data_IF_467653099932
#
_entry.id   IF_467653099932
#
_cell.length_a   1.000
_cell.length_b   1.000
_cell.length_c   1.000
_cell.angle_alpha   90.00
_cell.angle_beta   90.00
_cell.angle_gamma   90.00
#
_symmetry.space_group_name_H-M   'P 1'
#
loop_
_entity.id
_entity.type
_entity.pdbx_description
1 polymer ?
#
# COMPACT_ATOMS: atom_id res chain seq x y z
N UNK A 1 -12.74 -15.55 9.14
CA UNK A 1 -14.01 -15.25 8.82
C UNK A 1 -15.29 -15.86 9.28
N UNK A 2 -15.01 -17.31 9.10
CA UNK A 2 -16.35 -18.27 9.77
C UNK A 2 -16.56 -18.27 10.93
N UNK A 3 -15.42 -17.92 11.94
CA UNK A 3 -15.72 -18.29 13.34
C UNK A 3 -15.98 -17.14 14.24
N UNK A 4 -15.85 -15.89 13.28
CA UNK A 4 -16.26 -14.27 14.28
C UNK A 4 -18.02 -14.56 14.60
N UNK A 5 -18.66 -15.08 13.66
CA UNK A 5 -20.10 -15.23 13.95
C UNK A 5 -20.68 -15.80 14.89
N UNK A 6 -19.98 -16.66 15.58
CA UNK A 6 -20.25 -17.85 16.43
C UNK A 6 -19.86 -17.27 17.73
N UNK A 7 -19.45 -16.17 17.96
CA UNK A 7 -19.60 -15.95 19.58
C UNK A 7 -19.41 -14.32 19.88
N UNK A 8 -19.60 -13.98 20.95
CA UNK A 8 -19.89 -12.74 21.13
C UNK A 8 -18.56 -12.22 22.15
N UNK A 9 -17.71 -12.92 22.36
CA UNK A 9 -16.22 -13.16 23.38
C UNK A 9 -15.69 -11.96 22.65
N UNK A 10 -15.20 -10.62 23.32
CA UNK A 10 -14.44 -10.07 22.70
C UNK A 10 -12.68 -10.05 22.40
N UNK A 11 -12.08 -11.36 23.82
CA UNK A 11 -11.37 -12.09 24.03
C UNK A 11 -11.04 -13.05 22.73
N UNK A 12 -12.04 -14.11 22.30
CA UNK A 12 -12.36 -14.59 21.25
C UNK A 12 -12.10 -14.18 19.67
N UNK A 13 -12.55 -12.89 19.99
CA UNK A 13 -13.07 -11.90 18.97
C UNK A 13 -11.23 -11.67 18.03
N UNK A 14 -10.65 -11.11 19.60
CA UNK A 14 -9.08 -10.51 19.66
C UNK A 14 -8.43 -11.65 18.97
N UNK A 15 -8.33 -12.90 19.27
CA UNK A 15 -7.66 -13.66 19.04
C UNK A 15 -7.77 -14.36 17.89
N UNK A 16 -9.17 -14.33 17.27
CA UNK A 16 -9.48 -14.85 15.80
C UNK A 16 -8.83 -13.56 14.82
N UNK A 17 -8.94 -12.42 14.94
CA UNK A 17 -8.12 -11.26 14.79
C UNK A 17 -7.00 -11.42 13.89
N UNK A 18 -5.86 -11.33 15.35
CA UNK A 18 -4.65 -11.82 15.24
C UNK A 18 -4.50 -13.09 14.19
N UNK A 19 -5.06 -14.30 14.52
CA UNK A 19 -4.38 -15.31 13.66
C UNK A 19 -4.82 -14.97 12.27
N UNK A 20 -6.19 -14.31 12.09
CA UNK A 20 -6.63 -13.73 10.40
C UNK A 20 -5.43 -12.69 10.22
N UNK A 21 -4.78 -11.74 11.02
CA UNK A 21 -3.75 -10.90 10.38
C UNK A 21 -2.51 -11.09 10.14
N UNK A 22 -2.28 -12.65 10.99
CA UNK A 22 -0.96 -13.25 10.53
C UNK A 22 -1.15 -14.17 9.09
N UNK A 23 -2.22 -14.53 9.14
CA UNK A 23 -2.29 -15.99 8.13
C UNK A 23 -2.32 -14.80 6.49
N UNK A 24 -3.00 -13.53 6.60
CA UNK A 24 -3.13 -12.85 5.57
C UNK A 24 -2.17 -12.31 5.21
N UNK A 25 -0.81 -11.74 6.30
CA UNK A 25 0.27 -11.27 5.75
C UNK A 25 1.13 -12.15 5.61
N UNK A 26 1.03 -13.28 5.96
CA UNK A 26 1.79 -14.26 5.65
C UNK A 26 1.74 -14.47 3.46
N UNK A 27 0.17 -14.73 3.40
CA UNK A 27 -0.25 -14.90 2.25
C UNK A 27 -0.36 -13.81 1.10
N UNK A 28 0.17 -12.39 1.68
CA UNK A 28 0.29 -11.32 1.26
C UNK A 28 1.77 -10.90 0.33
N UNK A 29 2.71 -11.60 1.71
CA UNK A 29 4.20 -11.52 1.37
C UNK A 29 4.48 -12.53 -0.01
N UNK A 30 3.98 -13.56 0.61
CA UNK A 30 4.27 -14.76 -0.57
C UNK A 30 3.54 -14.36 -1.93
N UNK A 31 2.56 -13.80 -2.15
CA UNK A 31 2.06 -13.76 -3.36
C UNK A 31 2.47 -12.09 -4.08
N UNK A 32 2.80 -11.25 -3.38
CA UNK A 32 3.31 -10.24 -3.63
C UNK A 32 5.11 -10.21 -4.32
N UNK A 33 5.92 -11.04 -3.23
CA UNK A 33 7.29 -11.61 -3.77
C UNK A 33 7.09 -12.14 -4.82
N UNK A 34 6.02 -13.64 -5.10
CA UNK A 34 5.73 -13.89 -6.12
C UNK A 34 5.90 -13.41 -7.65
N UNK A 35 4.73 -12.28 -7.10
CA UNK A 35 4.26 -11.01 -8.40
C UNK A 35 5.50 -10.30 -8.97
N UNK A 36 6.01 -9.92 -7.71
CA UNK A 36 7.17 -9.12 -8.22
C UNK A 36 8.27 -9.63 -8.73
N UNK A 37 8.97 -11.32 -8.63
CA UNK A 37 9.60 -11.95 -9.16
C UNK A 37 9.33 -11.64 -10.65
N UNK A 38 8.18 -12.79 -10.70
CA UNK A 38 7.89 -13.03 -12.18
C UNK A 38 7.46 -11.45 -13.16
N UNK A 39 7.28 -10.14 -12.56
CA UNK A 39 7.12 -9.13 -13.19
C UNK A 39 8.37 -8.05 -13.66
N UNK A 40 9.30 -8.88 -12.68
CA UNK A 40 10.76 -7.86 -12.38
C UNK A 40 11.54 -7.27 -13.92
N UNK A 41 10.92 -7.90 -14.85
CA UNK A 41 11.68 -7.88 -16.46
C UNK A 41 10.41 -6.91 -16.89
N UNK A 42 9.33 -6.91 -16.40
CA UNK A 42 7.87 -6.36 -16.92
C UNK A 42 7.91 -4.72 -16.60
N UNK A 43 7.34 -4.37 -17.80
CA UNK A 43 7.09 -2.23 -17.07
C UNK A 43 6.56 -2.47 -15.86
N UNK A 44 7.06 -1.55 -15.09
CA UNK A 44 6.06 -1.13 -13.41
C UNK A 44 4.95 -0.92 -13.55
N UNK A 45 4.05 -0.66 -14.63
CA UNK A 45 2.92 -0.64 -14.26
C UNK A 45 2.04 -1.84 -14.26
N UNK A 46 2.71 -3.01 -14.61
CA UNK A 46 2.35 -4.11 -14.76
C UNK A 46 1.42 -4.56 -13.18
N UNK A 47 2.94 -4.46 -12.24
CA UNK A 47 3.18 -4.25 -11.03
C UNK A 47 2.23 -3.57 -10.30
N UNK A 48 2.14 -2.33 -10.61
CA UNK A 48 0.99 -1.60 -10.39
C UNK A 48 -0.76 -2.20 -10.32
N UNK A 49 -0.92 -2.76 -11.67
CA UNK A 49 -2.15 -2.93 -11.71
C UNK A 49 -2.54 -4.09 -11.01
N UNK A 50 -1.70 -5.12 -11.04
CA UNK A 50 -1.47 -6.46 -10.02
C UNK A 50 -1.91 -5.87 -8.61
N UNK A 51 -1.07 -4.63 -8.06
CA UNK A 51 -1.22 -4.32 -6.56
C UNK A 51 -2.99 -3.85 -6.48
N UNK A 52 -3.56 -3.34 -7.76
CA UNK A 52 -5.10 -3.00 -8.16
C UNK A 52 -6.00 -4.21 -7.42
N UNK A 53 -5.51 -5.70 -7.32
CA UNK A 53 -6.18 -6.49 -6.97
C UNK A 53 -6.62 -6.15 -5.48
N UNK A 54 -5.79 -5.42 -4.96
CA UNK A 54 -6.46 -5.08 -3.40
C UNK A 54 -6.97 -3.83 -3.66
N UNK A 55 -7.38 -3.03 -4.30
CA UNK A 55 -8.66 -2.31 -4.51
C UNK A 55 -9.92 -3.24 -4.95
N UNK A 56 -9.38 -3.93 -6.21
CA UNK A 56 -10.81 -5.03 -6.38
C UNK A 56 -11.25 -5.69 -5.01
N UNK A 57 -10.28 -6.44 -4.27
CA UNK A 57 -10.59 -6.89 -3.07
C UNK A 57 -11.51 -6.23 -1.79
N UNK A 58 -11.21 -4.77 -1.92
CA UNK A 58 -12.25 -3.58 -1.17
C UNK A 58 -13.52 -3.40 -1.86
N UNK A 59 -13.43 -2.86 -3.09
CA UNK A 59 -14.82 -3.25 -3.96
C UNK A 59 -15.90 -4.09 -4.40
N UNK A 60 -15.42 -5.20 -4.34
CA UNK A 60 -15.74 -6.88 -3.84
C UNK A 60 -16.31 -6.52 -2.69
N UNK A 61 -15.97 -6.77 -1.35
CA UNK A 61 -16.36 -6.54 0.23
C UNK A 61 -17.40 -5.24 0.14
N UNK A 62 -17.26 -4.26 -0.10
CA UNK A 62 -17.87 -3.26 -0.19
C UNK A 62 -19.43 -3.68 -0.86
N UNK A 63 -19.00 -4.33 -1.74
CA UNK A 63 -20.41 -4.83 -2.93
C UNK A 63 -20.78 -6.06 -1.98
N UNK A 64 -20.57 -6.35 -1.47
CA UNK A 64 -21.05 -7.80 -0.49
C UNK A 64 -22.36 -7.48 0.25
N UNK A 65 -20.98 -6.42 1.06
CA UNK A 65 -22.09 -5.60 2.05
C UNK A 65 -23.45 -4.73 1.60
N UNK A 66 -23.51 -4.48 0.87
CA UNK A 66 -23.92 -3.44 -0.32
C UNK A 66 -25.45 -3.76 -0.72
N UNK A 67 -25.00 -5.37 -1.16
CA UNK A 67 -26.10 -6.38 -1.35
C UNK A 67 -26.49 -6.68 -0.43
N UNK A 68 -26.20 -7.09 0.79
CA UNK A 68 -26.91 -8.21 1.92
C UNK A 68 -27.24 -6.75 3.16
N UNK A 69 -27.30 -5.51 2.50
CA UNK A 69 -27.76 -4.44 3.62
C UNK A 69 -29.00 -4.44 4.19
N UNK A 70 -30.15 -4.90 3.23
CA UNK A 70 -31.95 -4.80 3.50
C UNK A 70 -32.18 -6.22 4.06
N UNK A 71 -31.68 -7.25 4.25
CA UNK A 71 -31.93 -8.76 4.29
C UNK A 71 -31.03 -9.68 5.49
N UNK A 72 -29.77 -9.23 5.77
CA UNK A 72 -29.36 -9.77 6.63
C UNK A 72 -28.59 -9.50 7.23
N UNK A 73 -28.35 -10.16 8.75
CA UNK A 73 -27.54 -9.50 9.70
C UNK A 73 -26.29 -9.37 10.21
N UNK A 74 -25.54 -8.77 10.82
CA UNK A 74 -24.18 -8.77 10.96
C UNK A 74 -23.21 -10.39 10.69
N UNK A 75 -23.84 -11.62 10.70
CA UNK A 75 -23.40 -12.31 11.23
C UNK A 75 -23.75 -12.91 9.62
N UNK A 76 -24.94 -12.87 9.00
CA UNK A 76 -24.69 -13.78 7.10
C UNK A 76 -23.44 -12.52 6.76
N UNK A 77 -23.10 -10.98 6.85
CA UNK A 77 -22.21 -10.35 6.19
C UNK A 77 -21.03 -11.51 6.90
N UNK A 78 -20.73 -11.99 7.78
CA UNK A 78 -19.67 -12.47 7.96
C UNK A 78 -19.42 -14.30 7.03
N UNK A 79 -20.49 -14.79 7.28
CA UNK A 79 -20.59 -15.83 6.21
C UNK A 79 -20.73 -15.57 4.85
N UNK A 80 -20.94 -14.56 4.08
CA UNK A 80 -20.83 -14.75 3.18
C UNK A 80 -19.36 -14.06 2.57
N UNK A 81 -18.51 -13.25 3.26
CA UNK A 81 -17.55 -13.01 3.40
C UNK A 81 -16.93 -14.34 3.56
N UNK A 82 -17.12 -15.19 4.20
CA UNK A 82 -16.63 -16.47 4.51
C UNK A 82 -16.17 -17.45 2.90
N UNK A 83 -17.51 -17.49 2.81
CA UNK A 83 -17.75 -18.20 1.47
C UNK A 83 -17.38 -17.52 0.36
N UNK A 84 -17.21 -16.12 0.10
CA UNK A 84 -16.67 -15.41 -0.95
C UNK A 84 -15.13 -15.23 -0.73
N UNK A 85 -14.40 -15.32 0.05
CA UNK A 85 -13.12 -15.73 0.64
C UNK A 85 -12.35 -17.23 0.40
N UNK A 86 -13.33 -17.78 0.43
CA UNK A 86 -13.17 -19.61 -0.10
C UNK A 86 -13.53 -19.75 -1.35
N UNK A 87 -14.55 -19.49 -2.07
CA UNK A 87 -14.34 -19.49 -3.76
C UNK A 87 -13.14 -18.73 -4.26
N UNK A 88 -12.99 -17.58 -4.08
CA UNK A 88 -11.62 -16.85 -4.30
C UNK A 88 -10.31 -17.80 -3.67
N UNK A 89 -9.63 -17.80 -2.73
CA UNK A 89 -9.20 -19.24 -2.19
C UNK A 89 -9.16 -20.57 -2.94
N UNK A 90 -10.29 -21.37 -4.02
CA UNK A 90 -10.31 -22.15 -4.39
C UNK A 90 -9.72 -22.06 -6.05
N UNK A 91 -10.49 -20.64 -6.35
CA UNK A 91 -10.01 -20.06 -7.67
C UNK A 91 -8.73 -19.97 -8.14
N UNK A 92 -7.69 -19.60 -6.78
CA UNK A 92 -6.02 -19.35 -6.72
C UNK A 92 -5.49 -20.52 -6.53
N UNK A 93 -6.28 -21.73 -5.94
CA UNK A 93 -5.49 -23.10 -5.19
C UNK A 93 -4.31 -23.64 -6.22
N UNK A 94 -4.59 -23.38 -7.54
CA UNK A 94 -3.54 -24.10 -8.70
C UNK A 94 -2.66 -22.73 -8.75
N UNK A 95 -2.19 -21.91 -8.74
CA UNK A 95 -1.29 -20.71 -8.76
C UNK A 95 -0.32 -21.42 -7.64
N UNK A 96 0.87 -21.58 -8.53
CA UNK A 96 2.10 -21.91 -8.00
C UNK A 96 3.49 -20.51 -7.46
N UNK A 97 3.20 -20.32 -6.28
CA UNK A 97 4.01 -19.31 -6.03
C UNK A 97 5.52 -19.75 -6.22
N UNK A 98 6.38 -18.85 -7.35
CA UNK A 98 7.66 -18.77 -7.38
C UNK A 98 8.54 -18.36 -6.39
N UNK A 99 9.70 -18.96 -5.82
CA UNK A 99 10.62 -17.89 -5.24
C UNK A 99 11.10 -16.92 -5.66
N UNK A 100 10.72 -15.93 -4.94
CA UNK A 100 11.83 -15.19 -5.11
C UNK A 100 13.19 -15.09 -4.33
N UNK A 101 14.44 -15.12 -5.25
CA UNK A 101 15.42 -15.51 -4.82
C UNK A 101 15.69 -14.39 -3.58
N UNK A 102 16.23 -14.83 -2.51
CA UNK A 102 15.99 -13.98 -1.19
C UNK A 102 17.69 -13.60 -1.67
N UNK A 103 17.65 -12.14 -1.55
CA UNK A 103 18.33 -11.40 -2.04
C UNK A 103 19.42 -11.37 -0.83
N UNK A 104 20.66 -12.00 -1.21
CA UNK A 104 22.28 -11.82 -0.55
C UNK A 104 21.80 -10.44 0.31
N UNK A 105 21.88 -10.26 1.61
CA UNK A 105 21.60 -9.42 1.96
C UNK A 105 23.23 -8.44 2.05
N UNK A 106 23.05 -7.20 0.68
CA UNK A 106 24.73 -6.72 0.36
C UNK A 106 25.28 -6.40 1.52
N UNK A 107 26.24 -6.69 1.65
CA UNK A 107 27.52 -6.72 2.35
C UNK A 107 27.74 -5.72 2.26
N UNK A 108 28.09 -4.67 3.31
CA UNK A 108 29.41 -3.72 3.42
C UNK A 108 29.56 -2.88 2.29
N UNK A 109 29.22 -1.50 2.04
CA UNK A 109 29.38 -0.29 1.17
C UNK A 109 29.01 0.91 1.62
N UNK A 110 30.25 1.33 2.89
CA UNK A 110 29.96 3.14 3.34
C UNK A 110 28.94 2.98 3.89
N UNK A 111 28.58 4.18 5.20
CA UNK A 111 27.52 4.87 5.64
C UNK A 111 26.85 5.64 4.80
N UNK A 112 25.57 5.54 4.35
CA UNK A 112 25.10 6.42 3.79
C UNK A 112 24.64 7.45 4.12
N UNK A 113 25.15 8.83 3.37
CA UNK A 113 24.47 10.14 3.72
C UNK A 113 23.26 10.36 3.46
N UNK A 114 22.09 9.21 3.91
CA UNK A 114 21.07 9.72 4.09
C UNK A 114 19.72 8.90 4.75
N UNK A 115 20.64 9.40 6.46
CA UNK A 115 20.07 8.98 7.31
C UNK A 115 18.86 9.78 7.75
N UNK A 116 19.56 10.97 6.91
CA UNK A 116 18.17 12.49 7.49
C UNK A 116 16.78 12.17 6.65
N UNK A 117 17.20 11.57 5.10
CA UNK A 117 16.31 11.25 4.64
C UNK A 117 15.17 9.89 4.89
N UNK A 118 16.32 8.92 5.23
CA UNK A 118 15.36 7.68 5.86
C UNK A 118 14.36 8.19 7.16
N UNK A 119 14.91 8.95 8.30
CA UNK A 119 14.91 9.45 9.08
C UNK A 119 13.22 10.06 9.31
N UNK A 120 12.96 11.43 8.06
CA UNK A 120 12.16 11.92 7.36
C UNK A 120 10.97 10.98 7.18
N UNK A 121 11.09 10.18 6.09
CA UNK A 121 10.49 9.46 5.09
C UNK A 121 9.95 8.53 6.14
N UNK A 122 10.59 7.48 7.29
CA UNK A 122 10.09 7.15 8.32
C UNK A 122 9.15 7.51 8.98
N UNK A 123 9.43 8.94 9.35
CA UNK A 123 8.05 9.64 10.04
C UNK A 123 7.08 9.87 9.23
N UNK A 124 7.50 10.15 8.36
CA UNK A 124 6.22 10.82 7.48
C UNK A 124 5.50 9.07 7.14
N UNK A 125 5.82 8.45 6.90
CA UNK A 125 5.15 6.92 6.60
C UNK A 125 4.53 6.73 8.08
N UNK A 126 5.28 6.56 9.20
CA UNK A 126 4.46 5.95 10.22
C UNK A 126 2.97 7.20 10.61
N UNK A 127 3.14 8.67 10.45
CA UNK A 127 2.24 9.22 10.45
C UNK A 127 0.88 9.03 9.68
N UNK A 128 1.38 8.83 8.38
CA UNK A 128 0.44 8.05 7.74
C UNK A 128 -0.30 7.24 7.92
N UNK A 129 0.41 6.55 8.30
CA UNK A 129 -0.15 5.01 9.14
C UNK A 129 -1.28 4.98 10.22
N UNK A 130 -0.97 6.58 11.32
CA UNK A 130 -1.81 6.87 12.33
C UNK A 130 -3.22 7.34 11.00
N UNK A 131 -3.11 8.19 10.27
CA UNK A 131 -4.35 8.83 9.78
C UNK A 131 -5.14 7.90 8.70
N UNK A 132 -4.24 7.53 7.81
CA UNK A 132 -4.97 6.52 6.84
C UNK A 132 -5.92 5.95 7.97
N UNK A 133 -5.43 4.29 8.74
CA UNK A 133 -6.04 3.61 9.79
C UNK A 133 -7.72 4.71 9.98
N UNK A 134 -7.46 5.33 10.20
CA UNK A 134 -8.79 5.89 11.53
C UNK A 134 -9.24 6.48 10.28
N UNK A 135 -9.11 7.36 8.84
CA UNK A 135 -9.81 6.63 7.79
C UNK A 135 -10.56 5.95 7.21
N UNK A 136 -9.72 4.96 7.39
CA UNK A 136 -9.94 3.39 6.80
C UNK A 136 -11.33 2.88 7.68
N UNK A 137 -11.21 3.12 8.70
CA UNK A 137 -11.84 2.55 9.83
C UNK A 137 -13.24 3.25 10.10
N UNK A 138 -13.23 4.86 10.05
CA UNK A 138 -14.28 5.73 10.61
C UNK A 138 -14.85 6.42 9.19
N UNK A 139 -14.50 6.64 8.24
CA UNK A 139 -14.54 7.23 7.17
C UNK A 139 -16.02 6.99 6.67
N UNK A 140 -16.42 5.68 6.64
CA UNK A 140 -17.31 4.64 6.29
C UNK A 140 -18.67 4.89 6.93
N UNK A 141 -18.71 4.59 8.60
CA UNK A 141 -19.00 5.35 9.85
C UNK A 141 -19.35 6.13 9.64
N UNK A 142 -18.74 7.75 9.39
CA UNK A 142 -18.94 9.10 9.51
C UNK A 142 -20.01 9.29 7.94
N UNK A 143 -19.67 8.29 7.10
CA UNK A 143 -20.30 8.68 6.21
C UNK A 143 -21.96 8.25 6.27
N UNK A 144 -22.31 7.09 7.00
CA UNK A 144 -23.47 6.39 7.02
C UNK A 144 -24.16 6.92 8.46
N UNK A 145 -23.78 7.84 9.35
CA UNK A 145 -24.46 8.50 10.23
C UNK A 145 -24.74 9.84 10.06
N UNK A 146 -24.35 10.73 8.52
CA UNK A 146 -25.02 11.63 8.23
C UNK A 146 -25.83 11.49 6.47
N UNK A 147 -25.88 10.29 5.87
CA UNK A 147 -26.25 9.94 5.10
C UNK A 147 -27.34 9.02 4.59
N UNK A 148 -28.27 8.58 4.17
CA UNK A 148 -28.51 7.56 3.77
C UNK A 148 -27.72 5.94 3.81
N UNK A 149 -28.25 5.30 4.57
CA UNK A 149 -27.11 3.92 4.64
C UNK A 149 -26.77 3.28 3.60
N UNK A 150 -27.23 3.49 2.36
CA UNK A 150 -26.48 2.59 1.23
C UNK A 150 -25.33 3.74 0.84
N UNK A 151 -25.12 4.46 1.13
CA UNK A 151 -24.01 5.84 0.77
C UNK A 151 -22.82 5.44 1.58
N UNK A 152 -23.22 4.99 2.71
CA UNK A 152 -22.06 4.62 3.17
C UNK A 152 -21.57 3.02 2.89
N UNK A 153 -21.90 2.46 2.59
CA UNK A 153 -21.24 1.01 2.06
C UNK A 153 -20.95 1.48 0.69
N UNK A 154 -21.79 1.95 -0.45
CA UNK A 154 -21.57 2.67 -1.69
C UNK A 154 -20.03 3.18 -1.57
N UNK A 155 -20.04 4.21 -0.83
CA UNK A 155 -18.61 4.81 -0.58
C UNK A 155 -17.57 4.09 -0.08
N UNK A 156 -17.58 2.78 0.42
CA UNK A 156 -16.24 1.85 0.29
C UNK A 156 -15.98 0.51 -0.94
N UNK A 157 -17.04 0.99 -1.95
CA UNK A 157 -16.90 0.83 -3.31
C UNK A 157 -16.10 1.50 -4.04
N UNK A 158 -16.42 2.54 -4.02
CA UNK A 158 -16.09 3.67 -4.26
C UNK A 158 -14.53 3.70 -4.09
N UNK A 159 -14.26 3.69 -2.71
CA UNK A 159 -12.62 3.78 -2.36
C UNK A 159 -11.96 2.71 -3.12
N UNK A 160 -12.57 1.68 -3.35
CA UNK A 160 -12.08 -0.06 -4.02
C UNK A 160 -12.04 0.23 -5.48
N UNK A 161 -12.71 0.63 -5.76
CA UNK A 161 -12.91 1.53 -7.53
C UNK A 161 -11.46 2.24 -7.86
N UNK A 162 -11.67 3.35 -7.13
CA UNK A 162 -10.43 4.61 -7.16
C UNK A 162 -9.37 4.02 -6.76
N UNK A 163 -8.95 2.40 -5.67
CA UNK A 163 -7.75 1.80 -5.42
C UNK A 163 -7.38 1.21 -6.43
N UNK A 164 -8.23 0.57 -7.61
CA UNK A 164 -7.60 -0.18 -8.58
C UNK A 164 -6.49 0.28 -9.52
N UNK A 165 -7.21 1.43 -10.07
CA UNK A 165 -6.31 2.17 -11.29
C UNK A 165 -4.67 2.61 -10.30
N UNK A 166 -5.03 3.05 -8.85
CA UNK A 166 -4.09 3.96 -8.29
C UNK A 166 -2.84 4.13 -8.06
N UNK A 167 -1.99 2.44 -8.12
CA UNK A 167 -0.93 2.13 -7.59
C UNK A 167 -0.06 1.96 -9.01
N UNK A 168 -1.07 1.38 -10.33
CA UNK A 168 -0.27 1.75 -11.66
C UNK A 168 -0.60 3.42 -12.04
N UNK A 169 -1.27 3.98 -12.02
CA UNK A 169 -1.05 5.74 -12.00
C UNK A 169 0.32 6.38 -11.45
N UNK A 170 0.21 5.94 -9.83
CA UNK A 170 1.40 6.68 -9.09
C UNK A 170 2.78 6.06 -9.90
N UNK A 171 2.93 4.56 -9.75
CA UNK A 171 3.93 4.12 -10.34
C UNK A 171 4.23 4.66 -12.06
N UNK A 172 3.02 4.51 -12.82
CA UNK A 172 3.28 5.80 -14.73
C UNK A 172 3.92 7.08 -13.97
N UNK A 173 3.13 7.95 -13.03
CA UNK A 173 3.72 9.22 -12.58
C UNK A 173 4.93 9.11 -11.92
N UNK A 174 5.54 8.64 -10.84
CA UNK A 174 7.06 7.79 -10.61
C UNK A 174 8.39 8.06 -12.23
N UNK A 175 7.92 7.58 -13.32
CA UNK A 175 8.42 7.66 -14.29
C UNK A 175 8.85 9.39 -14.59
N UNK A 176 8.17 9.97 -14.52
CA UNK A 176 7.99 11.63 -15.04
C UNK A 176 8.54 12.68 -13.86
N UNK A 177 8.41 12.53 -12.71
CA UNK A 177 8.14 12.82 -11.74
C UNK A 177 9.18 12.95 -10.77
N UNK A 178 9.77 13.23 -9.81
CA UNK A 178 10.59 12.77 -8.20
C UNK A 178 9.34 12.03 -7.53
N UNK A 179 9.96 11.20 -6.87
CA UNK A 179 9.12 10.61 -6.12
C UNK A 179 8.65 10.94 -4.42
N UNK A 180 9.53 11.79 -3.82
CA UNK A 180 9.67 12.67 -2.66
C UNK A 180 8.39 13.96 -2.77
N UNK A 181 8.43 14.48 -4.62
CA UNK A 181 7.13 15.05 -4.93
C UNK A 181 5.67 15.08 -5.31
N UNK A 182 6.15 13.59 -5.64
CA UNK A 182 5.04 12.73 -6.09
C UNK A 182 3.77 12.16 -4.17
N UNK A 183 4.85 11.84 -3.41
CA UNK A 183 4.52 11.32 -1.96
C UNK A 183 4.13 12.67 -1.24
N UNK A 184 4.45 13.73 -1.25
CA UNK A 184 3.91 14.76 -0.82
C UNK A 184 2.55 15.26 -1.39
N UNK A 185 2.42 14.93 -2.85
CA UNK A 185 0.99 15.39 -3.51
C UNK A 185 0.36 14.18 -2.74
N UNK A 186 0.55 13.21 -3.31
CA UNK A 186 -0.41 12.19 -2.75
C UNK A 186 -1.47 12.28 -1.09
N UNK A 187 -0.01 12.44 -0.22
CA UNK A 187 -0.01 13.05 1.27
C UNK A 187 -1.53 14.22 0.95
N UNK A 188 -1.03 15.28 0.54
CA UNK A 188 -2.01 16.12 0.66
C UNK A 188 -2.82 15.97 -0.06
N UNK A 189 -3.47 15.18 -0.91
CA UNK A 189 -4.49 14.76 -1.72
C UNK A 189 -5.28 13.98 -0.82
N UNK A 190 -4.54 13.42 0.16
CA UNK A 190 -5.18 12.19 0.87
C UNK A 190 -5.74 12.70 2.22
N UNK A 191 -4.66 14.08 2.77
CA UNK A 191 -5.30 14.49 4.10
C UNK A 191 -6.78 15.19 3.81
N UNK A 192 -7.03 16.03 2.16
CA UNK A 192 -7.75 16.78 1.35
C UNK A 192 -9.22 16.07 1.73
N UNK A 193 -9.09 14.42 1.44
CA UNK A 193 -9.72 13.86 1.03
C UNK A 193 -10.70 13.21 2.46
N UNK A 194 -9.70 13.02 3.37
CA UNK A 194 -9.86 12.56 4.89
C UNK A 194 -10.80 14.01 5.39
N UNK A 195 -10.36 15.11 5.06
CA UNK A 195 -10.91 16.18 5.59
C UNK A 195 -12.27 16.67 5.36
N UNK A 196 -12.65 16.10 4.05
CA UNK A 196 -13.48 16.75 2.99
C UNK A 196 -15.34 16.74 4.05
N UNK A 197 -15.73 15.05 4.58
CA UNK A 197 -16.63 15.15 4.77
C UNK A 197 -16.95 15.76 6.16
N UNK A 198 -15.94 16.32 6.68
CA UNK A 198 -16.24 16.88 8.16
C UNK A 198 -16.46 18.38 7.83
N UNK A 199 -15.23 19.20 7.03
CA UNK A 199 -15.23 20.36 6.86
C UNK A 199 -16.56 20.82 5.49
N UNK A 200 -16.79 19.97 5.15
CA UNK A 200 -18.08 20.74 3.94
C UNK A 200 -19.42 19.30 4.07
N UNK A 201 -19.62 18.38 4.83
CA UNK A 201 -20.75 17.68 4.70
C UNK A 201 -21.41 17.11 3.59
N UNK A 202 -22.45 16.27 3.76
CA UNK A 202 -23.23 15.84 2.54
C UNK A 202 -22.47 14.83 1.74
N UNK A 203 -23.30 14.13 0.74
CA UNK A 203 -22.79 13.14 -0.17
C UNK A 203 -22.20 13.58 -0.96
N UNK A 204 -22.30 14.49 -1.62
CA UNK A 204 -20.97 14.87 -2.44
C UNK A 204 -19.59 14.84 -1.76
N UNK A 205 -19.41 15.58 -0.71
CA UNK A 205 -18.48 15.36 0.16
C UNK A 205 -17.53 14.19 0.40
N UNK A 206 -19.19 13.23 1.36
CA UNK A 206 -18.39 12.08 1.36
C UNK A 206 -18.08 11.21 0.00
N UNK A 207 -18.43 11.34 -0.78
CA UNK A 207 -18.29 10.14 -2.32
C UNK A 207 -16.76 10.84 -2.86
N UNK A 208 -16.99 12.01 -2.74
CA UNK A 208 -15.71 12.99 -3.14
C UNK A 208 -13.77 12.38 -2.42
N UNK A 209 -14.78 12.54 -0.84
CA UNK A 209 -13.65 12.15 0.24
C UNK A 209 -13.69 10.58 -0.20
N UNK A 210 -14.11 9.15 -0.54
CA UNK A 210 -14.17 8.50 -0.73
C UNK A 210 -13.12 7.96 -1.75
N UNK A 211 -13.34 8.88 -3.36
CA UNK A 211 -12.21 8.53 -4.40
C UNK A 211 -10.95 9.00 -3.99
N UNK A 212 -10.88 10.22 -3.66
CA UNK A 212 -10.10 11.38 -2.72
C UNK A 212 -8.77 9.78 -1.90
N UNK A 213 -9.53 9.23 -0.70
CA UNK A 213 -8.84 8.56 -0.32
C UNK A 213 -8.52 6.82 -0.78
N UNK A 214 -9.74 6.76 -1.70
CA UNK A 214 -8.83 5.24 -2.46
C UNK A 214 -8.01 5.40 -3.44
N UNK A 215 -7.89 6.67 -3.90
CA UNK A 215 -7.12 7.11 -4.73
C UNK A 215 -5.60 7.28 -4.43
N UNK A 216 -5.39 7.96 -3.32
CA UNK A 216 -4.70 7.87 -2.85
C UNK A 216 -3.22 6.47 -1.84
N UNK A 217 -3.62 5.56 -1.06
CA UNK A 217 -3.42 5.49 -0.07
C UNK A 217 -2.21 4.14 -0.71
N UNK A 218 -3.07 3.48 -1.45
CA UNK A 218 -1.99 2.44 -2.08
C UNK A 218 -0.51 2.71 -2.52
N UNK A 219 -0.66 4.06 -3.08
CA UNK A 219 -0.18 4.98 -4.18
C UNK A 219 0.86 5.49 -2.94
N UNK A 220 0.47 5.92 -1.89
CA UNK A 220 1.69 6.60 -1.20
C UNK A 220 2.32 5.27 -0.30
N UNK A 221 1.56 4.25 0.13
CA UNK A 221 2.41 2.72 0.21
C UNK A 221 3.42 2.38 -0.63
N UNK A 222 3.16 2.08 -2.14
CA UNK A 222 4.03 2.06 -3.18
C UNK A 222 5.02 2.70 -3.33
N UNK A 223 4.86 4.11 -3.19
CA UNK A 223 5.71 4.98 -3.35
C UNK A 223 6.98 5.68 -2.11
N UNK A 224 6.43 5.60 -0.73
CA UNK A 224 7.24 5.56 0.38
C UNK A 224 8.07 4.33 0.25
N UNK A 225 7.74 3.35 -0.03
CA UNK A 225 8.30 2.08 -0.05
C UNK A 225 9.83 1.59 -1.27
N UNK A 226 8.89 2.20 -1.94
CA UNK A 226 10.51 2.50 -3.55
C UNK A 226 10.88 3.66 -3.10
N UNK A 227 10.45 4.81 -2.13
CA UNK A 227 11.63 5.75 -1.65
C UNK A 227 12.61 5.01 -1.31
N UNK A 228 11.95 4.60 0.11
CA UNK A 228 12.98 3.83 1.20
C UNK A 228 14.05 2.34 0.49
N UNK A 229 13.50 1.59 -0.48
CA UNK A 229 14.01 0.83 -1.27
C UNK A 229 15.52 1.88 -2.01
N UNK A 230 15.28 3.28 -2.72
CA UNK A 230 16.06 4.10 -3.04
C UNK A 230 16.88 4.35 -2.33
N UNK A 231 16.94 4.89 -1.15
CA UNK A 231 17.78 5.63 -0.16
C UNK A 231 18.77 4.39 0.08
N UNK A 232 18.70 3.07 0.08
CA UNK A 232 19.37 1.86 0.17
C UNK A 232 19.65 1.69 1.73
N UNK A 233 18.66 2.31 2.95
CA UNK A 233 19.37 2.34 3.95
C UNK A 233 19.00 0.79 4.55
N UNK A 234 19.83 0.41 5.80
CA UNK A 234 19.29 -1.22 5.93
C UNK A 234 18.35 -1.52 6.46
N UNK A 235 17.40 -2.63 6.03
CA UNK A 235 16.51 -3.05 6.47
C UNK A 235 15.35 -2.28 6.09
N UNK A 236 15.65 -0.97 4.85
CA UNK A 236 14.81 0.31 5.15
C UNK A 236 13.06 -0.56 4.66
N UNK A 237 12.47 -1.55 3.72
CA UNK A 237 11.56 -1.85 4.24
C UNK A 237 10.91 -2.38 5.40
N UNK A 238 11.89 -3.07 5.47
CA UNK A 238 11.03 -3.86 6.90
C UNK A 238 10.87 -2.88 7.70
N UNK A 239 11.58 -1.81 8.44
CA UNK A 239 11.60 -0.60 8.92
C UNK A 239 10.23 -0.03 8.83
N UNK A 240 10.52 0.68 7.43
CA UNK A 240 8.98 1.90 7.05
C UNK A 240 7.79 0.66 7.28
N UNK A 241 7.67 -0.27 7.08
CA UNK A 241 6.30 -1.49 7.43
C UNK A 241 6.22 -1.47 8.71
N UNK A 242 7.35 -1.65 9.66
CA UNK A 242 6.94 -1.71 10.90
C UNK A 242 6.56 -0.28 11.72
N UNK A 243 7.08 0.94 11.31
CA UNK A 243 6.51 2.00 11.65
C UNK A 243 5.22 2.70 11.15
N UNK A 244 4.73 2.05 9.69
CA UNK A 244 3.61 2.12 9.72
C UNK A 244 2.67 1.22 10.35
N UNK A 245 2.86 -0.14 10.54
CA UNK A 245 2.16 -1.23 11.61
C UNK A 245 1.90 -0.44 13.18
N UNK A 246 3.29 0.16 13.77
CA UNK A 246 2.96 0.83 14.85
C UNK A 246 1.94 2.42 14.89
N UNK A 247 1.93 2.73 13.57
CA UNK A 247 0.77 4.11 13.70
C UNK A 247 -0.07 3.45 13.07
N UNK A 248 -0.84 2.12 13.09
CA UNK A 248 -2.13 1.43 12.89
C UNK A 248 -2.91 1.53 13.52
N UNK A 249 -1.46 0.67 14.73
CA UNK A 249 -1.91 0.52 16.25
C UNK A 249 -2.69 1.25 16.85
N UNK A 250 -2.01 2.67 16.77
CA UNK A 250 -1.66 3.72 17.49
C UNK A 250 -3.14 4.78 17.19
N UNK A 251 -2.95 5.05 15.81
CA UNK A 251 -4.32 5.94 15.36
C UNK A 251 -5.80 5.62 16.06
N UNK A 252 -6.25 4.09 16.17
CA UNK A 252 -7.49 4.47 16.26
C UNK A 252 -7.78 4.49 17.88
N UNK A 253 -6.02 4.40 18.93
CA UNK A 253 -6.20 4.43 20.46
C UNK A 253 -5.71 6.22 20.41
N UNK A 254 -5.72 6.40 19.61
CA UNK A 254 -5.56 8.59 19.85
C UNK A 254 -6.91 8.95 19.33
N UNK A 255 -7.48 8.22 18.38
CA UNK A 255 -8.80 8.74 18.22
C UNK A 255 -9.87 8.74 18.81
N UNK A 256 -9.85 7.49 19.54
CA UNK A 256 -10.86 7.04 20.28
C UNK A 256 -11.72 8.08 21.37
N UNK A 257 -10.76 8.85 22.16
CA UNK A 257 -11.79 9.95 22.79
C UNK A 257 -12.74 11.14 22.16
N UNK A 258 -12.23 11.07 20.83
CA UNK A 258 -13.04 12.43 20.10
C UNK A 258 -14.56 11.11 19.38
N UNK A 259 -14.26 10.20 19.48
CA UNK A 259 -15.59 9.22 18.52
C UNK A 259 -16.89 9.20 19.57
N UNK A 260 -17.12 10.05 21.04
CA UNK A 260 -18.07 10.05 22.00
C UNK A 260 -19.42 10.69 20.92
N UNK A 261 -18.70 11.93 20.54
CA UNK A 261 -19.83 12.65 19.95
C UNK A 261 -19.69 12.79 18.29
N UNK A 262 -19.78 11.57 17.60
CA UNK A 262 -19.65 11.68 16.25
C UNK A 262 -17.93 11.70 15.72
N UNK A 263 -17.60 11.35 14.13
CA UNK A 263 -16.66 10.89 13.55
C UNK A 263 -15.46 12.53 13.04
N UNK A 264 -16.62 13.56 13.03
CA UNK A 264 -15.72 15.04 12.77
C UNK A 264 -14.13 15.12 12.82
N UNK A 265 -14.51 15.25 14.76
CA UNK A 265 -13.27 15.68 14.99
C UNK A 265 -11.90 14.05 14.96
N UNK A 266 -13.06 13.02 14.73
CA UNK A 266 -11.46 11.99 14.61
C UNK A 266 -10.91 11.92 13.28
N UNK A 267 -12.35 12.66 12.03
CA UNK A 267 -11.70 12.52 10.75
C UNK A 267 -10.37 13.70 10.60
N UNK A 268 -11.13 15.23 11.47
CA UNK A 268 -10.09 16.56 11.15
C UNK A 268 -8.48 15.90 11.84
N UNK A 269 -8.31 15.29 12.97
CA UNK A 269 -7.41 14.86 13.74
C UNK A 269 -6.59 13.79 12.44
N UNK A 270 -6.87 12.98 11.88
CA UNK A 270 -6.22 12.21 10.51
C UNK A 270 -6.18 13.24 9.80
N UNK A 271 -6.82 13.85 9.25
CA UNK A 271 -6.14 14.77 8.27
C UNK A 271 -5.09 15.40 8.51
N UNK A 272 -4.95 16.26 9.68
CA UNK A 272 -3.69 17.08 10.05
C UNK A 272 -2.86 16.17 10.28
N UNK A 273 -2.91 14.90 10.98
CA UNK A 273 -1.67 14.07 10.75
C UNK A 273 -1.26 13.60 9.68
N UNK A 274 -2.12 13.32 8.81
CA UNK A 274 -1.68 13.16 7.28
C UNK A 274 -0.95 14.29 6.86
N UNK A 275 -2.14 15.48 7.29
CA UNK A 275 -0.69 17.00 6.52
C UNK A 275 0.73 17.18 7.56
N UNK A 276 0.86 16.44 8.87
CA UNK A 276 1.85 16.74 9.07
C UNK A 276 2.86 15.52 8.40
N UNK A 277 2.87 14.57 7.97
CA UNK A 277 3.29 13.47 7.32
C UNK A 277 3.59 13.79 5.70
N UNK A 278 2.77 14.55 5.29
CA UNK A 278 3.42 15.44 3.99
C UNK A 278 4.45 16.41 4.79
N UNK A 279 3.74 17.21 5.59
CA UNK A 279 5.31 18.17 5.72
C UNK A 279 6.73 17.58 5.76
N UNK A 280 6.59 16.34 6.75
CA UNK A 280 7.82 15.37 7.10
C UNK A 280 8.13 15.23 5.29
N UNK A 281 7.43 14.79 4.76
CA UNK A 281 8.00 13.67 3.27
C UNK A 281 8.13 15.71 1.76
N UNK A 282 7.84 16.60 2.84
CA UNK A 282 8.29 17.88 2.00
C UNK A 282 9.61 17.97 2.15
N UNK A 283 10.23 17.84 3.01
CA UNK A 283 11.73 17.70 3.73
C UNK A 283 12.65 17.07 2.76
N UNK A 284 12.07 15.63 2.14
CA UNK A 284 12.59 15.14 1.25
C UNK A 284 13.33 15.46 0.05
N UNK A 285 12.30 16.65 -0.09
CA UNK A 285 12.73 17.36 -1.42
C UNK A 285 14.21 18.48 -1.23
N UNK A 286 14.27 18.91 -0.05
CA UNK A 286 15.83 19.41 0.15
C UNK A 286 16.86 18.47 -0.37
N UNK A 287 17.43 18.60 -1.53
CA UNK A 287 18.54 17.81 -1.77
C UNK A 287 18.78 16.15 -1.47
N UNK A 288 17.30 15.54 -2.47
CA UNK A 288 17.35 14.08 -2.27
C UNK A 288 18.16 14.06 -3.69
N UNK A 289 18.73 13.00 -3.02
CA UNK A 289 19.81 12.08 -4.25
C UNK A 289 19.19 11.71 -4.90
N UNK A 290 18.85 12.32 -6.18
CA UNK A 290 17.98 12.00 -7.63
C UNK A 290 18.76 11.01 -8.12
N UNK A 291 20.61 10.80 -8.15
CA UNK A 291 21.07 10.10 -8.86
C UNK A 291 21.88 9.38 -8.78
N UNK A 292 21.39 7.87 -7.57
CA UNK A 292 21.97 6.80 -7.31
C UNK A 292 22.00 5.93 -8.71
N UNK A 293 23.07 6.08 -9.60
CA UNK A 293 23.60 5.28 -10.87
C UNK A 293 23.66 3.91 -9.80
N UNK A 294 22.67 3.24 -11.15
CA UNK A 294 23.14 1.36 -10.58
C UNK A 294 24.20 1.56 -11.85
N UNK A 295 25.20 1.00 -10.90
CA UNK A 295 26.59 1.06 -11.58
C UNK A 295 25.79 -0.52 -12.45
N UNK A 296 26.22 0.22 -14.14
CA UNK A 296 25.91 -0.86 -15.37
C UNK A 296 26.76 -1.99 -14.85
N UNK A 297 26.25 -3.24 -14.95
CA UNK A 297 27.19 -4.49 -15.42
C UNK A 297 28.23 -4.05 -16.77
N UNK A 298 29.23 -3.64 -16.48
CA UNK A 298 30.54 -3.46 -17.88
C UNK A 298 30.50 -4.76 -17.74
N UNK A 299 29.87 -5.57 -18.90
CA UNK A 299 30.87 -6.58 -19.32
C UNK A 299 32.11 -6.43 -19.70
N UNK A 300 32.98 -7.29 -19.93
CA UNK A 300 34.38 -6.62 -20.40
C UNK A 300 34.45 -7.36 -21.44
N UNK A 301 34.75 -6.06 -22.18
CA UNK A 301 34.91 -6.56 -23.99
C UNK A 301 36.73 -7.41 -23.83
N UNK A 302 36.55 -8.54 -23.36
CA UNK A 302 38.01 -9.59 -23.55
C UNK A 302 37.81 -10.47 -23.96
N UNK A 303 37.51 -10.67 -25.59
CA UNK A 303 37.99 -11.94 -26.82
C UNK A 303 37.40 -11.85 -27.61
N UNK A 304 37.72 -11.11 -28.28
CA UNK A 304 37.83 -10.87 -29.99
C UNK A 304 39.01 -10.31 -30.48
N UNK A 305 39.67 -10.64 -30.29
CA UNK A 305 41.18 -10.36 -31.59
C UNK A 305 42.01 -11.55 -31.07
N UNK A 306 41.31 -12.26 -31.18
CA UNK A 306 42.92 -13.12 -31.44
C UNK A 306 43.10 -14.25 -32.65
N UNK A 307 41.68 -14.26 -33.35
CA UNK A 307 41.41 -15.23 -35.04
C UNK A 307 42.19 -14.47 -36.52
N UNK A 308 43.05 -14.02 -36.44
CA UNK A 308 43.44 -13.51 -37.71
C UNK A 308 44.98 -12.90 -37.99
N UNK A 309 46.09 -14.31 -37.80
CA UNK A 309 47.03 -15.08 -38.67
C UNK A 309 47.22 -16.36 -38.19
N UNK A 310 46.95 -17.37 -39.54
CA UNK A 310 47.80 -18.97 -39.30
C UNK A 310 47.91 -18.67 -41.03
N UNK A 311 48.67 -18.22 -41.89
CA UNK A 311 48.28 -17.94 -43.34
C UNK A 311 49.50 -19.64 -43.37
N UNK A 312 48.94 -20.43 -44.07
CA UNK A 312 49.61 -21.98 -44.51
C UNK A 312 51.40 -21.88 -45.47
N UNK A 313 52.16 -21.73 -44.96
CA UNK A 313 52.98 -21.59 -45.80
C UNK A 313 53.49 -23.00 -46.52
N UNK A 314 53.63 -23.19 -47.44
CA UNK A 314 53.61 -24.24 -48.78
C UNK A 314 55.35 -24.62 -48.26
N UNK A 315 55.54 -25.73 -48.34
CA UNK A 315 56.66 -26.55 -48.92
C UNK A 315 56.61 -28.15 -49.04
N UNK A 316 56.56 -28.48 -50.20
CA UNK A 316 56.97 -29.88 -50.73
C UNK A 316 58.22 -29.47 -51.44
N UNK A 317 59.20 -30.63 -52.01
CA UNK A 317 58.56 -31.78 -52.33
C UNK A 317 59.39 -32.72 -51.29
#
# INVERSE_FOLDING_TARGET
LAAMPLTHSTTVWSLLRLLAGVASALVFVVAAGSLLHHLRDHPPHLTGWAFGGVGGGIALSGLLVLVLRSAADWRTAWWAAAVLATLLAAASWNLRPQEAPVGAPDGSGARPRTHRWFGALFVSYTLEGVGYIVAGTFLVAAIGQESPGWVGSGAWVLVGLAAVPSSALWARLGRRWSRPGLLLTALVIQAVGIALPALVGGTAAALGSAVLFGATFIGVSSLALATGAHLRFPRSVALLTAGYSVGQILGPLVVAPLLHHGYHRALLLAALVVLVAAAAAATLRIGFPHHMVVKGHTVPEQQQESTEDVRPAAAGP
#
